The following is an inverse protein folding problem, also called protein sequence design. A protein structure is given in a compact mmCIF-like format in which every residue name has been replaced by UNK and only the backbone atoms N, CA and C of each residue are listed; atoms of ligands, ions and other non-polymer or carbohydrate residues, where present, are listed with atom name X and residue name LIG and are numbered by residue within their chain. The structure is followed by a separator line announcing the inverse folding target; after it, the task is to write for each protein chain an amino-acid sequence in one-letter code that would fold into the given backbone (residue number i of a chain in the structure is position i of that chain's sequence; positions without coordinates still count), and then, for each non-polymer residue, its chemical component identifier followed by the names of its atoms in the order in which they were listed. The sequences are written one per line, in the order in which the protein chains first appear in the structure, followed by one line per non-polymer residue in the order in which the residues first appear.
data_IF_799918760392
#
_entry.id   IF_799918760392
#
_cell.length_a   1.000
_cell.length_b   1.000
_cell.length_c   1.000
_cell.angle_alpha   90.00
_cell.angle_beta   90.00
_cell.angle_gamma   90.00
#
_symmetry.space_group_name_H-M   'P 1'
#
loop_
_entity.id
_entity.type
_entity.pdbx_description
1 polymer ?
#
# COMPACT_ATOMS: atom_id res chain seq x y z
N UNK A 1 5.41 55.24 -4.52
CA UNK A 1 5.58 53.49 -3.88
C UNK A 1 4.83 52.80 -3.27
N UNK A 2 3.73 53.44 -2.61
CA UNK A 2 2.92 52.40 -2.20
C UNK A 2 2.06 51.87 -2.95
N UNK A 3 1.65 52.04 -3.67
CA UNK A 3 0.95 51.59 -4.55
C UNK A 3 1.35 50.54 -5.47
N UNK A 4 2.81 51.02 -6.20
CA UNK A 4 3.05 49.47 -6.63
C UNK A 4 3.36 48.25 -5.61
N UNK A 5 3.52 48.64 -3.97
CA UNK A 5 3.72 47.65 -3.13
C UNK A 5 2.61 46.93 -2.90
N UNK A 6 1.28 47.63 -3.23
CA UNK A 6 -0.29 47.28 -3.09
C UNK A 6 -0.49 46.14 -4.29
N UNK A 7 0.12 46.66 -5.30
CA UNK A 7 0.19 45.75 -6.86
C UNK A 7 0.83 44.70 -6.40
N UNK A 8 1.89 44.68 -6.12
CA UNK A 8 2.90 43.35 -5.59
C UNK A 8 2.31 42.58 -4.52
N UNK A 9 1.85 42.94 -3.70
CA UNK A 9 1.18 41.88 -3.09
C UNK A 9 -0.36 41.15 -3.41
N UNK A 10 -1.09 42.06 -4.27
CA UNK A 10 -2.00 41.37 -4.61
C UNK A 10 -1.53 40.23 -5.99
N UNK A 11 -0.67 40.63 -6.64
CA UNK A 11 -0.16 39.86 -7.72
C UNK A 11 0.68 38.59 -7.24
N UNK A 12 1.24 38.43 -5.87
CA UNK A 12 2.35 37.83 -5.17
C UNK A 12 0.75 37.26 -4.28
N UNK A 13 -0.29 37.06 -3.58
CA UNK A 13 -1.21 36.50 -3.28
C UNK A 13 -2.06 35.95 -4.07
N UNK A 14 -2.56 36.57 -5.24
CA UNK A 14 -3.09 35.72 -6.72
C UNK A 14 -2.00 34.59 -7.21
N UNK A 15 -0.85 34.88 -7.53
CA UNK A 15 0.20 33.81 -8.11
C UNK A 15 0.30 32.49 -6.36
N UNK A 16 0.02 32.71 -5.57
CA UNK A 16 0.53 32.24 -4.72
C UNK A 16 -1.23 30.91 -4.26
N UNK A 17 -2.08 31.75 -4.82
CA UNK A 17 -3.22 30.91 -4.46
C UNK A 17 -3.51 30.49 -5.82
N UNK A 18 -3.07 30.95 -6.60
CA UNK A 18 -2.62 29.87 -7.92
C UNK A 18 -2.22 28.86 -7.83
N UNK A 19 -1.04 28.64 -7.37
CA UNK A 19 -0.32 27.75 -7.08
C UNK A 19 -0.88 26.48 -6.22
N UNK A 20 -1.21 27.22 -5.20
CA UNK A 20 -1.85 26.27 -4.10
C UNK A 20 -3.51 25.45 -4.72
N UNK A 21 -3.97 26.25 -6.15
CA UNK A 21 -5.08 25.59 -6.55
C UNK A 21 -4.96 25.07 -7.67
N UNK A 22 -3.87 25.45 -8.47
CA UNK A 22 -3.73 24.90 -9.97
C UNK A 22 -2.14 23.51 -9.98
N UNK A 23 -1.69 24.03 -8.73
CA UNK A 23 -0.15 22.80 -8.36
C UNK A 23 -0.14 22.72 -6.82
N UNK A 24 -1.44 22.30 -6.33
CA UNK A 24 -2.03 21.73 -5.13
C UNK A 24 -0.68 20.37 -5.37
N UNK A 25 -0.03 20.37 -4.54
CA UNK A 25 0.61 19.14 -4.34
C UNK A 25 -0.66 18.11 -4.01
N UNK A 26 -0.66 17.50 -5.53
CA UNK A 26 -1.95 16.06 -5.02
C UNK A 26 -1.56 15.55 -3.65
N UNK A 27 -2.47 16.22 -2.75
CA UNK A 27 -2.67 15.96 -1.31
C UNK A 27 -2.41 13.92 -1.33
N UNK A 28 -1.92 13.31 -1.20
CA UNK A 28 -2.08 11.94 -1.79
C UNK A 28 -3.00 11.29 -1.43
N UNK A 29 -3.97 10.70 -3.25
CA UNK A 29 -4.73 10.68 -3.22
C UNK A 29 -5.07 9.14 -1.99
N UNK A 30 -4.23 8.30 -1.72
CA UNK A 30 -4.00 7.64 -1.09
C UNK A 30 -3.69 7.92 0.70
N UNK A 31 -4.57 7.49 1.28
CA UNK A 31 -4.21 7.52 2.81
C UNK A 31 -2.38 6.55 2.83
N UNK A 32 -1.39 7.23 3.45
CA UNK A 32 -0.01 6.19 3.85
C UNK A 32 -0.75 5.08 4.32
N UNK A 33 -0.19 3.96 3.33
CA UNK A 33 -0.55 2.58 4.21
C UNK A 33 -0.38 2.39 5.49
N UNK A 34 -1.60 1.61 5.74
CA UNK A 34 -1.45 1.35 7.44
C UNK A 34 -0.42 0.56 7.48
N UNK A 35 0.07 0.10 7.08
CA UNK A 35 1.37 -1.15 6.70
C UNK A 35 2.10 -0.55 6.29
N UNK A 36 3.72 -0.66 6.37
CA UNK A 36 4.85 -0.02 5.54
C UNK A 36 4.84 -1.15 4.52
N UNK A 37 5.22 -1.01 3.18
CA UNK A 37 5.41 -2.14 2.31
C UNK A 37 6.52 -3.19 2.74
N UNK A 38 7.08 -2.72 3.18
CA UNK A 38 8.86 -3.80 3.76
C UNK A 38 7.87 -4.67 4.81
N UNK A 39 7.13 -4.62 5.89
CA UNK A 39 6.52 -5.30 6.65
C UNK A 39 5.35 -6.82 5.71
N UNK A 40 4.77 -5.90 4.20
CA UNK A 40 3.95 -7.22 4.22
C UNK A 40 5.06 -8.55 3.72
N UNK A 41 4.33 -9.26 3.32
CA UNK A 41 4.98 -11.28 2.95
C UNK A 41 4.79 -11.03 1.85
N UNK A 42 3.81 -10.04 0.67
CA UNK A 42 4.33 -9.91 -0.65
C UNK A 42 4.89 -8.80 -1.44
N UNK A 43 5.53 -9.13 -2.65
CA UNK A 43 5.72 -7.93 -3.32
C UNK A 43 4.76 -7.21 -4.65
N UNK A 44 3.77 -8.64 -4.96
CA UNK A 44 2.84 -8.52 -5.77
C UNK A 44 1.43 -9.05 -5.20
N UNK A 45 0.96 -8.93 -5.40
CA UNK A 45 -0.74 -9.55 -5.37
C UNK A 45 -1.75 -9.77 -6.95
N UNK A 46 -2.24 -10.61 -7.39
CA UNK A 46 -2.73 -10.61 -8.05
C UNK A 46 -4.15 -11.60 -8.45
N UNK A 47 -5.16 -11.32 -9.07
CA UNK A 47 -5.88 -12.53 -9.05
C UNK A 47 -5.63 -12.81 -10.32
N UNK A 48 -5.95 -14.36 -10.47
CA UNK A 48 -6.29 -15.18 -11.81
C UNK A 48 -7.62 -15.54 -12.28
N UNK A 49 -7.90 -14.87 -13.31
CA UNK A 49 -9.53 -15.24 -13.46
C UNK A 49 -9.13 -16.36 -14.53
N UNK A 50 -10.58 -17.76 -14.69
CA UNK A 50 -10.71 -18.36 -15.27
C UNK A 50 -10.32 -18.62 -16.88
N UNK A 51 -10.22 -17.31 -17.49
CA UNK A 51 -9.68 -17.12 -18.72
C UNK A 51 -7.75 -17.86 -18.80
N UNK A 52 -7.45 -17.63 -17.50
CA UNK A 52 -5.92 -17.17 -17.62
C UNK A 52 -5.37 -15.73 -17.35
N UNK A 53 -6.18 -14.71 -17.64
CA UNK A 53 -5.86 -13.48 -17.21
C UNK A 53 -5.66 -13.10 -15.89
N UNK A 54 -4.29 -12.32 -15.56
CA UNK A 54 -3.79 -12.03 -14.54
C UNK A 54 -4.38 -10.44 -14.12
N UNK A 55 -4.88 -10.34 -13.01
CA UNK A 55 -4.87 -8.38 -13.13
C UNK A 55 -4.28 -8.42 -11.42
N UNK A 56 -3.33 -7.43 -12.02
CA UNK A 56 -2.70 -6.82 -10.85
C UNK A 56 -3.30 -6.16 -9.84
N UNK A 57 -3.37 -6.08 -8.48
CA UNK A 57 -3.85 -5.71 -6.97
C UNK A 57 -2.99 -5.60 -5.93
N UNK A 58 -2.16 -5.66 -6.52
CA UNK A 58 -1.11 -5.09 -5.24
C UNK A 58 -1.10 -3.79 -4.48
N UNK A 59 -1.43 -2.69 -5.19
CA UNK A 59 -1.36 -1.33 -4.63
C UNK A 59 -2.77 -1.31 -3.95
N UNK A 60 -3.98 -1.76 -4.11
CA UNK A 60 -5.54 -1.56 -3.93
C UNK A 60 -5.16 -2.55 -2.72
N UNK A 61 -4.95 -3.85 -2.50
CA UNK A 61 -4.26 -4.53 -1.16
C UNK A 61 -3.63 -3.86 -0.36
N UNK A 62 -2.51 -3.63 -0.74
CA UNK A 62 -1.85 -2.78 0.24
C UNK A 62 -2.13 -1.38 0.58
N UNK A 63 -3.09 -0.71 0.45
CA UNK A 63 -3.79 0.24 0.97
C UNK A 63 -4.92 0.11 1.96
N UNK A 64 -5.50 -1.42 1.86
CA UNK A 64 -6.31 -1.78 2.55
C UNK A 64 -6.02 -2.35 4.02
N UNK A 65 -4.44 -3.47 3.64
CA UNK A 65 -4.24 -4.33 5.06
C UNK A 65 -4.08 -3.19 6.18
N UNK A 66 -4.22 -3.92 7.02
CA UNK A 66 -3.87 -3.35 8.77
C UNK A 66 -3.29 -4.48 9.30
N UNK A 67 -1.99 -3.78 9.89
CA UNK A 67 -1.76 -4.70 11.02
C UNK A 67 -2.90 -5.42 11.91
N UNK A 68 -2.22 -6.79 12.12
CA UNK A 68 -2.55 -7.98 12.82
C UNK A 68 -3.95 -8.63 11.67
N UNK A 69 -4.35 -8.03 10.80
CA UNK A 69 -5.53 -8.82 10.24
C UNK A 69 -4.83 -9.84 9.12
N UNK A 70 -6.00 -10.85 9.37
CA UNK A 70 -5.61 -12.17 8.45
C UNK A 70 -6.01 -12.06 6.93
N UNK A 71 -5.53 -12.29 6.47
CA UNK A 71 -5.83 -11.96 4.68
C UNK A 71 -6.01 -13.04 3.82
N UNK A 72 -7.28 -13.23 4.30
CA UNK A 72 -7.87 -14.58 3.19
C UNK A 72 -8.63 -14.29 1.50
N UNK A 73 -8.53 -15.03 0.95
CA UNK A 73 -8.94 -14.93 -0.56
C UNK A 73 -10.28 -14.19 -0.47
N UNK A 74 -11.00 -14.82 0.38
CA UNK A 74 -12.53 -14.03 0.35
C UNK A 74 -12.28 -12.53 1.33
N UNK A 75 -11.66 -12.45 1.63
CA UNK A 75 -11.26 -11.17 2.38
C UNK A 75 -10.73 -10.16 0.93
N UNK A 76 -10.05 -11.01 0.00
CA UNK A 76 -8.95 -9.97 -1.46
C UNK A 76 -10.15 -9.94 -1.93
N UNK A 77 -11.22 -10.76 -2.42
CA UNK A 77 -12.66 -10.97 -3.63
C UNK A 77 -13.49 -9.71 -2.88
N UNK A 78 -13.32 -9.87 -1.43
CA UNK A 78 -14.26 -8.02 -0.85
C UNK A 78 -13.48 -6.89 -1.04
N UNK A 79 -12.02 -7.05 -0.91
CA UNK A 79 -11.24 -5.72 -0.98
C UNK A 79 -10.63 -5.06 -2.42
N UNK A 80 -11.31 -5.83 -3.28
CA UNK A 80 -11.01 -5.79 -4.37
C UNK A 80 -12.15 -5.80 -5.47
N UNK A 81 -13.50 -5.82 -4.81
CA UNK A 81 -14.66 -5.99 -5.44
C UNK A 81 -14.43 -7.01 -6.55
N UNK A 82 -14.00 -8.07 -6.40
CA UNK A 82 -14.03 -8.97 -7.74
C UNK A 82 -14.78 -9.63 -6.83
N UNK A 83 -16.14 -9.87 -8.24
CA UNK A 83 -17.72 -10.64 -7.98
C UNK A 83 -16.94 -12.03 -8.78
N UNK A 84 -16.24 -12.36 -9.82
CA UNK A 84 -15.93 -13.71 -10.88
C UNK A 84 -15.79 -15.13 -10.18
N UNK A 85 -16.91 -15.80 -9.96
CA UNK A 85 -16.87 -17.23 -9.86
C UNK A 85 -15.68 -17.99 -9.96
N UNK A 86 -14.74 -18.44 -9.32
CA UNK A 86 -13.53 -18.74 -10.14
C UNK A 86 -12.31 -18.43 -10.06
N UNK A 87 -12.14 -16.95 -9.32
CA UNK A 87 -10.93 -16.51 -9.45
C UNK A 87 -9.92 -17.30 -7.78
N UNK A 88 -8.54 -17.37 -8.74
CA UNK A 88 -7.44 -18.06 -7.96
C UNK A 88 -6.63 -16.75 -7.53
N UNK A 89 -6.08 -16.23 -6.63
CA UNK A 89 -5.20 -15.71 -5.75
C UNK A 89 -3.55 -16.12 -5.60
N UNK A 90 -2.86 -15.06 -6.50
CA UNK A 90 -1.97 -15.46 -6.08
C UNK A 90 -1.02 -14.34 -6.02
N UNK A 91 0.48 -14.61 -4.84
CA UNK A 91 0.88 -13.07 -4.10
C UNK A 91 2.69 -13.85 -5.04
N UNK A 92 3.52 -13.00 -4.81
CA UNK A 92 4.80 -13.28 -5.35
C UNK A 92 5.47 -12.88 -3.60
N UNK A 93 6.01 -14.04 -3.41
CA UNK A 93 6.78 -13.75 -1.56
C UNK A 93 7.49 -13.17 -1.81
N UNK A 94 7.67 -12.32 -0.48
CA UNK A 94 9.06 -11.50 -0.68
C UNK A 94 10.11 -11.36 0.19
N UNK A 95 10.12 -12.80 0.47
CA UNK A 95 11.64 -13.59 1.25
C UNK A 95 12.25 -14.46 0.13
N UNK A 96 11.10 -15.28 -0.46
CA UNK A 96 11.66 -16.33 -1.80
C UNK A 96 11.49 -15.83 -2.81
N UNK A 97 10.90 -14.77 -3.12
CA UNK A 97 11.00 -14.40 -4.37
C UNK A 97 10.09 -15.56 -5.56
N UNK A 98 9.18 -15.92 -5.13
CA UNK A 98 8.26 -17.09 -6.01
C UNK A 98 6.86 -16.83 -6.02
N UNK A 99 6.46 -17.48 -6.73
CA UNK A 99 4.66 -16.99 -6.71
C UNK A 99 4.48 -18.27 -6.20
N UNK A 100 3.06 -17.46 -5.54
CA UNK A 100 2.50 -19.05 -4.18
C UNK A 100 1.11 -18.63 -4.97
N UNK A 101 0.31 -19.97 -4.34
CA UNK A 101 -1.39 -19.63 -3.89
C UNK A 101 -1.63 -19.09 -2.96
N UNK A 102 -2.35 -18.08 -2.71
CA UNK A 102 -2.85 -17.10 -1.86
C UNK A 102 -3.52 -18.83 -0.49
N UNK A 103 -2.76 -18.96 0.58
CA UNK A 103 -3.17 -19.95 1.49
C UNK A 103 -4.66 -20.11 1.72
N UNK A 104 -5.41 -20.61 1.73
CA UNK A 104 -7.15 -20.84 2.21
C UNK A 104 -7.12 -20.32 3.72
N UNK A 105 -6.56 -20.48 4.47
CA UNK A 105 -6.47 -19.95 5.86
C UNK A 105 -5.65 -18.69 5.98
N UNK A 106 -5.56 -18.02 4.95
CA UNK A 106 -4.85 -16.82 4.85
C UNK A 106 -3.57 -16.50 5.36
N UNK A 107 -2.58 -15.08 5.28
CA UNK A 107 -1.85 -14.89 5.58
C UNK A 107 -1.80 -13.38 6.72
N UNK A 108 -0.98 -13.78 8.10
CA UNK A 108 -0.97 -12.74 9.11
C UNK A 108 -0.28 -11.65 8.75
N UNK A 109 -0.72 -10.25 9.01
CA UNK A 109 0.10 -9.32 8.96
C UNK A 109 0.89 -8.89 10.31
N UNK A 110 1.65 -9.63 10.67
CA UNK A 110 2.36 -9.01 11.54
C UNK A 110 3.00 -8.32 11.69
N UNK A 111 3.12 -7.23 13.15
CA UNK A 111 4.44 -6.44 13.30
C UNK A 111 5.32 -7.27 13.32
N UNK A 112 6.46 -7.44 12.38
CA UNK A 112 7.86 -7.89 12.71
C UNK A 112 8.58 -7.27 13.44
N UNK A 113 8.28 -6.40 14.51
CA UNK A 113 9.39 -5.91 15.24
C UNK A 113 9.30 -6.43 16.02
N UNK A 114 10.70 -7.36 15.81
CA UNK A 114 11.34 -8.36 16.79
C UNK A 114 13.04 -7.50 16.87
N UNK A 115 13.09 -7.10 17.99
CA UNK A 115 14.53 -7.09 18.36
C UNK A 115 15.39 -7.88 18.55
N UNK A 116 16.51 -7.68 17.45
CA UNK A 116 17.33 -8.36 17.63
C UNK A 116 18.05 -9.04 18.66
N UNK A 117 17.49 -10.11 19.27
CA UNK A 117 18.28 -10.95 20.64
C UNK A 117 19.87 -11.16 20.25
N UNK A 118 20.21 -9.93 21.02
CA UNK A 118 21.81 -10.20 21.21
C UNK A 118 22.17 -11.67 21.61
N UNK A 119 22.72 -12.70 21.19
CA UNK A 119 23.25 -13.99 21.98
C UNK A 119 24.59 -13.13 22.07
N UNK A 120 24.73 -13.68 23.43
CA UNK A 120 26.42 -13.30 23.82
C UNK A 120 25.76 -13.86 25.75
N UNK A 121 25.77 -14.92 25.91
CA UNK A 121 26.38 -15.68 27.40
C UNK A 121 27.19 -16.75 26.68
N UNK A 122 28.33 -15.80 27.12
CA UNK A 122 30.14 -16.60 27.32
C UNK A 122 29.80 -17.90 28.26
N UNK A 123 30.32 -19.07 27.93
CA UNK A 123 30.78 -19.85 28.77
C UNK A 123 32.16 -19.14 29.94
N UNK A 124 31.90 -19.38 30.92
CA UNK A 124 32.56 -20.08 31.99
C UNK A 124 32.59 -20.22 33.34
#
# INVERSE_FOLDING_TARGET
MQSIIWAYRQVFACRRWTMDFLFAPEKPEHPEPAVPVSSLPWLWVGAVHPNGTIVDHTTCVNNLVEMDSVITPEWLDAATLSVDDGLCWKYLDAKTLEEKIFPSGGIVIANDTEPQSNNTTHDD
#
